data_IF_053746058290
#
_entry.id   IF_053746058290
#
_cell.length_a   1.000
_cell.length_b   1.000
_cell.length_c   1.000
_cell.angle_alpha   90.00
_cell.angle_beta   90.00
_cell.angle_gamma   90.00
#
_symmetry.space_group_name_H-M   'P 1'
#
loop_
_entity.id
_entity.type
_entity.pdbx_description
1 polymer ?
#
# COMPACT_ATOMS: atom_id res chain seq x y z
N UNK A 1 10.35 -14.19 -7.61
CA UNK A 1 10.02 -14.19 -8.93
C UNK A 1 11.85 -14.49 -9.22
N UNK A 2 12.19 -15.70 -9.86
CA UNK A 2 13.47 -15.46 -10.43
C UNK A 2 14.36 -14.41 -11.67
N UNK A 3 15.54 -14.18 -12.02
CA UNK A 3 15.60 -13.50 -12.93
C UNK A 3 15.01 -13.86 -14.69
N UNK A 4 15.21 -15.31 -14.71
CA UNK A 4 14.51 -15.80 -15.97
C UNK A 4 12.80 -14.91 -16.22
N UNK A 5 11.98 -15.79 -14.95
CA UNK A 5 10.92 -15.35 -14.80
C UNK A 5 10.87 -13.58 -14.88
N UNK A 6 11.75 -12.72 -14.56
CA UNK A 6 11.07 -11.64 -14.89
C UNK A 6 11.72 -10.99 -16.23
N UNK A 7 12.76 -11.43 -17.06
CA UNK A 7 13.10 -11.54 -18.20
C UNK A 7 11.42 -11.76 -19.14
N UNK A 8 11.42 -13.17 -18.65
CA UNK A 8 9.49 -12.99 -19.21
C UNK A 8 8.78 -11.97 -19.02
N UNK A 9 8.64 -11.19 -17.82
CA UNK A 9 8.01 -10.33 -17.73
C UNK A 9 8.23 -8.77 -18.57
N UNK A 10 9.28 -8.59 -18.59
CA UNK A 10 9.57 -7.85 -19.50
C UNK A 10 9.28 -7.98 -20.85
N UNK A 11 9.43 -8.79 -21.64
CA UNK A 11 9.44 -9.52 -23.01
C UNK A 11 7.61 -9.30 -23.22
N UNK A 12 7.11 -9.64 -21.91
CA UNK A 12 5.35 -9.56 -22.14
C UNK A 12 5.18 -7.98 -22.39
N UNK A 13 5.82 -7.32 -21.40
CA UNK A 13 5.73 -5.58 -21.97
C UNK A 13 6.34 -4.99 -22.93
N UNK A 14 7.26 -5.29 -23.49
CA UNK A 14 7.98 -5.01 -24.80
C UNK A 14 6.87 -5.29 -25.86
N UNK A 15 6.11 -5.83 -25.64
CA UNK A 15 5.03 -7.00 -26.81
C UNK A 15 3.65 -6.02 -26.75
N UNK A 16 3.80 -5.51 -25.96
CA UNK A 16 2.16 -4.71 -25.49
C UNK A 16 2.46 -3.18 -25.85
N UNK A 17 3.80 -3.19 -25.79
CA UNK A 17 4.25 -1.34 -25.66
C UNK A 17 5.61 -0.81 -26.55
N UNK A 18 5.61 -0.26 -27.43
CA UNK A 18 6.45 -0.29 -28.77
C UNK A 18 7.72 0.64 -28.19
N UNK A 19 7.14 0.94 -27.20
CA UNK A 19 8.12 2.22 -26.60
C UNK A 19 8.84 1.56 -25.13
N UNK A 20 8.53 0.45 -24.93
CA UNK A 20 9.23 0.09 -24.02
C UNK A 20 10.54 -0.99 -24.55
N UNK A 21 12.00 -0.11 -24.05
CA UNK A 21 12.74 -0.54 -24.49
C UNK A 21 13.07 -1.39 -23.51
N UNK A 22 13.96 -2.78 -23.65
CA UNK A 22 14.74 -3.76 -22.66
C UNK A 22 16.19 -3.69 -23.32
N UNK A 23 17.41 -2.92 -22.36
CA UNK A 23 18.39 -2.88 -22.80
C UNK A 23 19.16 -4.13 -22.98
N UNK A 24 19.93 -3.60 -24.19
CA UNK A 24 21.04 -5.01 -24.20
C UNK A 24 22.30 -5.36 -23.00
N UNK A 25 22.30 -4.25 -21.73
CA UNK A 25 23.25 -4.35 -20.89
C UNK A 25 22.71 -5.19 -19.79
N UNK A 26 21.35 -5.34 -20.15
CA UNK A 26 20.41 -6.47 -19.03
C UNK A 26 20.59 -5.64 -17.54
N UNK A 27 21.08 -4.02 -17.69
CA UNK A 27 20.72 -3.54 -16.09
C UNK A 27 19.18 -3.13 -15.71
N UNK A 28 18.71 -2.85 -16.84
CA UNK A 28 16.92 -3.22 -16.90
C UNK A 28 16.32 -4.72 -16.07
N UNK A 29 16.15 -5.33 -16.28
CA UNK A 29 16.44 -6.72 -16.07
C UNK A 29 17.05 -6.58 -14.34
N UNK A 30 18.12 -6.20 -14.20
CA UNK A 30 18.64 -6.00 -12.85
C UNK A 30 17.81 -5.40 -11.69
N UNK A 31 17.60 -4.12 -12.17
CA UNK A 31 16.81 -3.43 -11.63
C UNK A 31 15.30 -3.86 -11.14
N UNK A 32 14.75 -4.22 -12.55
CA UNK A 32 13.32 -4.98 -11.95
C UNK A 32 13.51 -6.20 -11.29
N UNK A 33 14.69 -6.92 -11.55
CA UNK A 33 14.31 -7.98 -10.56
C UNK A 33 14.26 -7.90 -9.43
N UNK A 34 15.66 -7.09 -8.82
CA UNK A 34 15.68 -6.31 -7.57
C UNK A 34 14.70 -6.06 -6.52
N UNK A 35 13.93 -4.98 -7.40
CA UNK A 35 12.09 -4.96 -7.27
C UNK A 35 11.41 -5.72 -7.28
N UNK A 36 11.06 -6.57 -7.40
CA UNK A 36 9.80 -7.19 -7.82
C UNK A 36 10.16 -9.24 -7.36
N UNK A 37 11.98 -9.17 -7.12
CA UNK A 37 12.11 -10.63 -6.90
C UNK A 37 11.54 -11.10 -5.25
N UNK A 38 10.61 -10.44 -4.95
CA UNK A 38 9.81 -10.98 -3.40
C UNK A 38 8.16 -11.54 -4.10
N UNK A 39 8.04 -10.76 -5.12
CA UNK A 39 6.94 -11.25 -5.97
C UNK A 39 6.56 -12.53 -6.27
N UNK A 40 5.80 -13.41 -6.50
CA UNK A 40 5.82 -14.87 -6.83
C UNK A 40 5.28 -14.27 -8.23
N UNK A 41 5.81 -15.12 -9.83
CA UNK A 41 5.72 -14.53 -11.17
C UNK A 41 4.23 -14.42 -11.57
N UNK A 42 3.22 -15.27 -11.71
CA UNK A 42 1.81 -15.58 -11.89
C UNK A 42 0.98 -14.15 -10.98
N UNK A 43 1.50 -13.52 -10.21
CA UNK A 43 0.78 -12.46 -9.66
C UNK A 43 1.31 -11.21 -10.34
N UNK A 44 2.71 -11.24 -10.63
CA UNK A 44 3.40 -10.37 -11.09
C UNK A 44 2.74 -10.12 -12.83
N UNK A 45 2.68 -11.14 -13.34
CA UNK A 45 2.38 -11.45 -14.52
C UNK A 45 0.32 -10.92 -15.18
N UNK A 46 -0.38 -11.40 -14.00
CA UNK A 46 -1.85 -10.93 -13.77
C UNK A 46 -1.33 -9.36 -13.62
N UNK A 47 -0.88 -8.72 -12.58
CA UNK A 47 -0.43 -7.30 -12.86
C UNK A 47 -0.47 -6.92 -14.24
N UNK A 48 0.46 -7.30 -14.55
CA UNK A 48 1.33 -6.71 -16.31
C UNK A 48 -0.01 -6.78 -16.81
N UNK A 49 -0.27 -7.67 -17.20
CA UNK A 49 -1.85 -7.50 -18.09
C UNK A 49 -3.14 -7.03 -17.83
N UNK A 50 -3.50 -6.95 -16.73
CA UNK A 50 -4.24 -5.84 -15.70
C UNK A 50 -3.50 -4.32 -16.15
N UNK A 51 -2.67 -3.91 -16.20
CA UNK A 51 -2.24 -2.48 -16.92
C UNK A 51 -2.26 -2.40 -18.09
N UNK A 52 -1.95 -3.46 -18.88
CA UNK A 52 -2.17 -3.45 -20.56
C UNK A 52 -3.60 -3.41 -20.29
N UNK A 53 -4.75 -3.52 -20.12
CA UNK A 53 -5.77 -3.63 -20.36
C UNK A 53 -6.14 -1.47 -20.05
N UNK A 54 -5.77 -1.52 -19.21
CA UNK A 54 -5.67 0.22 -18.27
C UNK A 54 -5.25 1.00 -18.96
N UNK A 55 -4.13 1.16 -19.51
CA UNK A 55 -3.04 2.43 -19.45
C UNK A 55 -2.62 1.71 -20.97
N UNK A 56 -2.63 2.61 -21.94
CA UNK A 56 -2.11 2.72 -23.04
C UNK A 56 -0.37 3.32 -23.17
N UNK A 57 0.03 3.93 -21.54
CA UNK A 57 0.95 4.07 -21.56
C UNK A 57 1.97 2.82 -21.16
N UNK A 58 3.63 2.87 -21.39
CA UNK A 58 4.15 1.41 -20.75
C UNK A 58 4.40 1.81 -19.13
N UNK A 59 3.99 0.53 -18.17
CA UNK A 59 4.58 0.59 -16.87
C UNK A 59 5.39 0.58 -16.45
N UNK A 60 5.71 1.61 -15.05
CA UNK A 60 6.92 1.37 -14.08
C UNK A 60 6.78 0.31 -13.32
N UNK A 61 7.73 0.26 -12.75
CA UNK A 61 8.06 -1.13 -11.44
C UNK A 61 6.77 -0.31 -10.39
N UNK A 62 6.88 0.94 -9.93
CA UNK A 62 5.55 1.05 -8.95
C UNK A 62 4.27 0.83 -9.66
N UNK A 63 4.00 1.00 -10.68
CA UNK A 63 2.44 0.49 -11.38
C UNK A 63 2.63 -1.27 -11.54
N UNK A 64 3.42 -1.98 -11.26
CA UNK A 64 3.21 -3.13 -11.17
C UNK A 64 3.05 -3.48 -9.80
N UNK A 65 3.80 -2.95 -8.93
CA UNK A 65 3.63 -3.14 -7.20
C UNK A 65 1.95 -2.63 -6.74
N UNK A 66 1.65 -1.73 -7.52
CA UNK A 66 0.29 -0.98 -7.22
C UNK A 66 -1.00 -1.82 -7.68
N UNK A 67 -0.28 -2.97 -9.02
CA UNK A 67 -1.32 -3.69 -9.26
C UNK A 67 -1.70 -4.72 -8.68
N UNK A 68 -0.16 -5.45 -8.26
CA UNK A 68 -0.01 -6.25 -7.29
C UNK A 68 -0.41 -6.52 -6.11
N UNK A 69 -0.51 -5.35 -5.30
CA UNK A 69 -1.16 -4.94 -4.30
C UNK A 69 -2.87 -4.97 -4.59
N UNK A 70 -3.32 -4.21 -5.70
CA UNK A 70 -4.55 -4.01 -5.69
C UNK A 70 -4.93 -5.27 -6.08
N UNK A 71 -4.52 -6.27 -6.63
CA UNK A 71 -5.13 -7.57 -6.85
C UNK A 71 -4.90 -8.66 -5.55
N UNK A 72 -4.18 -8.72 -4.63
CA UNK A 72 -4.25 -8.94 -3.22
C UNK A 72 -5.47 -8.79 -2.33
N UNK A 73 -5.54 -7.50 -2.59
CA UNK A 73 -6.40 -6.35 -1.44
C UNK A 73 -7.83 -6.69 -2.33
N UNK A 74 -8.10 -7.08 -3.98
CA UNK A 74 -9.07 -7.12 -4.73
C UNK A 74 -10.64 -7.47 -3.95
N UNK A 75 -10.57 -8.79 -2.97
CA UNK A 75 -11.65 -8.99 -2.10
C UNK A 75 -12.20 -8.16 -0.98
N UNK A 76 -11.41 -7.16 -0.39
CA UNK A 76 -11.55 -6.36 1.22
C UNK A 76 -11.21 -5.12 0.91
N UNK A 77 -11.18 -4.45 0.08
CA UNK A 77 -11.14 -2.57 -0.14
C UNK A 77 -12.04 -2.38 0.46
N UNK A 78 -11.71 -2.10 2.38
CA UNK A 78 -12.40 -1.37 3.35
C UNK A 78 -12.58 0.19 3.07
N UNK A 79 -13.50 0.39 2.42
CA UNK A 79 -13.47 2.07 1.84
C UNK A 79 -13.35 3.07 3.23
N UNK A 80 -13.47 4.62 3.01
CA UNK A 80 -13.60 5.11 4.37
C UNK A 80 -15.27 5.40 4.73
N UNK A 81 -15.68 4.72 4.16
CA UNK A 81 -17.20 5.10 4.42
C UNK A 81 -17.46 3.80 5.29
N UNK A 82 -17.14 2.48 4.50
CA UNK A 82 -17.03 1.51 5.66
C UNK A 82 -16.45 1.30 6.74
N UNK A 83 -15.05 1.63 6.79
CA UNK A 83 -14.18 2.34 8.07
C UNK A 83 -15.28 3.41 8.89
N UNK A 84 -16.16 4.27 8.74
CA UNK A 84 -16.96 4.84 9.27
C UNK A 84 -17.78 4.57 9.56
N UNK A 85 -18.80 3.49 9.12
CA UNK A 85 -19.87 2.54 9.74
C UNK A 85 -19.14 1.76 11.23
N UNK A 86 -17.70 1.04 11.02
CA UNK A 86 -17.65 0.32 11.96
C UNK A 86 -17.46 1.42 12.97
N UNK A 87 -16.98 2.73 12.99
CA UNK A 87 -17.22 3.11 13.98
C UNK A 87 -18.18 3.93 14.57
N UNK A 88 -19.61 4.37 13.68
CA UNK A 88 -21.01 4.30 14.36
C UNK A 88 -21.41 2.95 14.91
N UNK A 89 -21.20 1.77 14.68
CA UNK A 89 -21.21 0.57 15.13
C UNK A 89 -20.92 0.85 16.30
N UNK A 90 -19.52 0.52 16.81
CA UNK A 90 -18.95 0.94 17.95
C UNK A 90 -19.21 2.00 18.78
N UNK A 91 -19.87 3.21 18.32
CA UNK A 91 -20.37 4.38 19.30
C UNK A 91 -21.49 3.59 19.80
N UNK A 92 -22.76 2.89 19.03
CA UNK A 92 -24.02 2.33 19.32
C UNK A 92 -23.89 1.12 20.22
N UNK A 93 -22.88 0.46 20.43
CA UNK A 93 -22.26 -0.75 21.06
C UNK A 93 -21.66 -0.36 22.41
N UNK A 94 -20.81 0.45 22.17
CA UNK A 94 -19.81 0.78 23.57
C UNK A 94 -20.53 2.02 24.06
N UNK A 95 -20.68 3.19 23.92
CA UNK A 95 -21.38 4.64 23.79
C UNK A 95 -19.66 5.06 24.32
N UNK A 96 -20.01 6.09 24.73
CA UNK A 96 -18.23 7.29 25.16
C UNK A 96 -17.62 6.63 26.51
N UNK A 97 -18.35 5.75 27.24
CA UNK A 97 -17.49 5.64 28.60
C UNK A 97 -16.28 4.25 28.06
N UNK A 98 -16.73 3.17 27.56
CA UNK A 98 -16.12 2.01 26.97
C UNK A 98 -15.13 2.70 25.97
N UNK A 99 -14.19 3.66 26.06
CA UNK A 99 -13.44 3.60 24.56
C UNK A 99 -12.45 2.27 24.24
N UNK A 100 -12.29 1.60 25.08
CA UNK A 100 -10.92 0.51 25.94
C UNK A 100 -11.74 -0.53 24.68
N UNK A 101 -12.66 -1.11 24.99
CA UNK A 101 -13.21 -2.11 24.21
C UNK A 101 -13.46 -1.62 22.93
N UNK A 102 -14.21 -0.48 22.15
CA UNK A 102 -14.63 0.56 21.24
C UNK A 102 -13.46 0.00 20.44
N UNK A 103 -12.18 0.71 20.71
CA UNK A 103 -10.95 0.43 20.11
C UNK A 103 -10.46 -0.63 19.65
N UNK A 104 -10.72 -1.73 20.29
CA UNK A 104 -10.42 -3.10 20.57
C UNK A 104 -11.32 -3.90 19.48
N UNK A 105 -12.51 -3.52 19.59
CA UNK A 105 -13.99 -4.32 18.21
C UNK A 105 -12.74 -3.74 16.96
N UNK A 106 -11.99 -2.61 16.36
CA UNK A 106 -12.42 -2.10 15.25
C UNK A 106 -10.71 -2.51 14.73
N UNK A 107 -10.98 -2.58 13.06
CA UNK A 107 -9.74 -2.62 12.63
C UNK A 107 -8.19 -1.37 13.19
N UNK A 108 -7.59 -2.21 13.24
CA UNK A 108 -6.20 -1.68 13.50
C UNK A 108 -6.38 0.22 12.75
N UNK A 109 -6.07 -0.16 11.65
CA UNK A 109 -6.08 1.47 11.13
C UNK A 109 -7.38 2.41 11.64
N UNK A 110 -8.70 1.87 11.81
CA UNK A 110 -9.49 2.58 12.10
C UNK A 110 -9.76 2.96 13.81
N UNK A 111 -9.17 2.26 14.34
CA UNK A 111 -8.89 2.08 15.98
C UNK A 111 -7.87 3.67 15.74
N UNK A 112 -6.55 3.47 15.16
CA UNK A 112 -5.99 3.95 14.97
C UNK A 112 -6.04 5.77 14.68
N UNK A 113 -6.94 5.75 13.77
CA UNK A 113 -7.76 7.02 13.64
C UNK A 113 -8.40 7.67 14.70
N UNK A 114 -9.45 6.61 15.30
CA UNK A 114 -10.44 7.14 16.40
C UNK A 114 -9.80 7.53 17.24
N UNK A 115 -8.34 6.73 17.90
CA UNK A 115 -7.87 7.34 19.14
C UNK A 115 -6.89 9.04 19.13
N UNK A 116 -6.61 8.99 17.68
CA UNK A 116 -5.85 10.57 17.49
C UNK A 116 -7.05 11.28 16.96
N UNK A 117 -8.63 11.32 16.59
CA UNK A 117 -9.27 12.27 16.98
C UNK A 117 -9.80 12.21 18.42
N UNK A 118 -9.77 11.42 19.17
CA UNK A 118 -10.85 11.47 20.54
C UNK A 118 -11.66 10.62 20.53
N UNK A 119 -12.10 9.83 21.12
CA UNK A 119 -13.15 8.93 21.48
C UNK A 119 -14.45 9.40 22.07
N UNK A 120 -14.24 10.38 23.15
CA UNK A 120 -15.21 11.03 23.62
C UNK A 120 -15.44 12.01 22.67
N UNK A 121 -14.65 13.05 22.09
CA UNK A 121 -15.02 13.98 21.41
C UNK A 121 -16.12 13.29 20.51
N UNK A 122 -15.95 12.23 19.73
CA UNK A 122 -16.83 11.95 18.36
C UNK A 122 -17.60 11.26 19.27
N UNK A 123 -17.97 10.99 20.04
CA UNK A 123 -19.24 10.06 20.76
C UNK A 123 -20.17 11.77 21.12
N UNK A 124 -19.62 12.60 21.70
CA UNK A 124 -20.01 13.77 22.08
C UNK A 124 -21.01 14.93 20.99
N UNK A 125 -20.10 14.80 19.84
CA UNK A 125 -20.14 16.23 18.84
C UNK A 125 -21.82 15.82 18.46
N UNK A 126 -22.06 17.00 17.93
CA UNK A 126 -23.69 17.00 17.96
C UNK A 126 -23.25 17.18 15.84
N UNK A 127 -22.36 17.92 15.66
CA UNK A 127 -21.97 17.71 13.98
C UNK A 127 -21.40 16.37 13.43
N UNK A 128 -22.23 15.50 13.25
CA UNK A 128 -21.79 14.41 12.85
C UNK A 128 -20.84 13.82 11.39
N UNK A 129 -21.66 15.71 10.93
CA UNK A 129 -21.57 15.65 9.48
C UNK A 129 -19.80 15.76 9.26
N UNK A 130 -19.77 16.64 9.91
CA UNK A 130 -18.48 17.37 10.47
C UNK A 130 -16.86 16.36 10.78
N UNK A 131 -17.16 15.85 11.98
CA UNK A 131 -16.85 14.67 12.44
C UNK A 131 -16.58 13.39 11.27
N UNK A 132 -17.54 12.92 10.75
CA UNK A 132 -17.15 12.18 9.58
C UNK A 132 -16.50 12.79 8.14
N UNK A 133 -16.34 14.18 8.24
CA UNK A 133 -15.56 14.62 7.09
C UNK A 133 -14.04 14.56 7.61
N UNK A 134 -13.50 14.85 8.59
CA UNK A 134 -12.44 15.02 9.20
C UNK A 134 -11.67 13.62 9.25
N UNK A 135 -13.14 12.58 9.99
CA UNK A 135 -12.44 10.93 9.35
C UNK A 135 -11.60 10.76 8.29
N UNK A 136 -12.77 10.86 7.87
CA UNK A 136 -12.21 10.48 6.52
C UNK A 136 -11.43 10.76 5.49
N UNK A 137 -10.78 12.29 5.79
CA UNK A 137 -9.67 12.92 5.86
C UNK A 137 -8.52 12.06 6.44
N UNK A 138 -7.94 12.30 7.92
CA UNK A 138 -7.58 11.79 8.45
C UNK A 138 -7.26 9.87 8.26
N UNK A 139 -8.21 9.29 8.09
CA UNK A 139 -8.13 7.62 7.37
C UNK A 139 -8.27 7.54 5.84
N UNK A 140 -7.95 8.23 5.21
CA UNK A 140 -7.14 8.28 4.08
C UNK A 140 -6.04 8.40 4.19
N UNK A 141 -5.60 9.72 4.97
CA UNK A 141 -4.40 9.61 4.94
C UNK A 141 -3.04 8.78 5.63
N UNK A 142 -3.80 7.97 6.68
CA UNK A 142 -3.22 6.83 6.98
C UNK A 142 -3.51 5.43 6.04
N UNK A 143 -4.32 5.41 5.49
CA UNK A 143 -4.48 4.08 4.43
C UNK A 143 -3.63 4.51 3.14
N UNK A 144 -3.32 5.61 2.95
CA UNK A 144 -2.67 5.99 1.80
C UNK A 144 -1.09 5.55 1.92
N UNK A 145 -0.58 6.65 3.25
CA UNK A 145 0.91 5.75 4.18
C UNK A 145 1.08 4.54 4.47
N UNK A 146 0.16 3.84 4.51
CA UNK A 146 0.25 1.92 4.93
C UNK A 146 0.38 1.62 3.42
N UNK A 147 -0.26 1.80 2.60
CA UNK A 147 -0.30 1.71 1.04
C UNK A 147 0.91 1.95 0.57
N UNK A 148 1.92 2.79 0.77
CA UNK A 148 2.57 3.42 0.03
C UNK A 148 3.98 2.15 0.93
N UNK A 149 3.70 2.16 1.83
CA UNK A 149 4.75 1.21 3.11
C UNK A 149 4.32 -0.02 2.44
N UNK A 150 3.37 -0.70 2.12
CA UNK A 150 2.72 -1.99 1.95
C UNK A 150 3.59 -2.38 -0.02
N UNK A 151 4.07 -0.77 -0.50
CA UNK A 151 4.98 -0.92 -1.94
C UNK A 151 6.05 -1.45 -1.84
N UNK A 152 6.59 -1.23 -0.63
CA UNK A 152 8.44 -1.21 -0.72
C UNK A 152 8.46 -3.31 -0.44
N UNK A 153 9.52 -3.19 -1.08
CA UNK A 153 9.91 -4.79 -0.67
C UNK A 153 10.65 -5.02 0.95
N UNK A 154 10.31 -5.97 1.20
CA UNK A 154 10.83 -5.92 2.70
C UNK A 154 11.90 -5.78 2.98
N UNK A 155 12.83 -5.98 2.53
CA UNK A 155 14.59 -6.04 2.22
C UNK A 155 15.06 -4.70 2.59
N UNK A 156 14.26 -3.45 2.07
CA UNK A 156 13.66 -2.31 1.63
C UNK A 156 13.24 -1.40 2.89
N UNK A 157 12.36 -1.89 3.34
CA UNK A 157 12.07 -1.06 4.47
C UNK A 157 12.98 -1.34 5.33
N UNK A 158 12.95 -2.93 6.09
CA UNK A 158 14.06 -3.14 6.81
C UNK A 158 15.60 -2.02 6.74
N UNK A 159 15.81 -1.78 5.20
CA UNK A 159 17.46 -1.12 5.16
C UNK A 159 16.87 0.25 5.98
N UNK A 160 15.47 0.88 5.50
CA UNK A 160 15.00 2.10 5.69
C UNK A 160 14.99 2.65 7.05
N UNK A 161 14.62 1.27 7.93
CA UNK A 161 14.25 1.48 9.34
C UNK A 161 15.65 1.01 10.07
N UNK A 162 16.88 0.42 9.63
CA UNK A 162 18.10 0.36 10.33
C UNK A 162 18.73 1.80 10.09
N UNK A 163 18.43 2.36 8.73
CA UNK A 163 19.20 3.48 8.56
C UNK A 163 17.95 5.21 9.68
N UNK A 164 17.26 4.77 9.95
CA UNK A 164 16.36 5.75 10.28
C UNK A 164 16.62 5.46 12.19
N UNK A 165 17.11 4.15 12.77
CA UNK A 165 17.39 4.06 14.06
C UNK A 165 18.67 4.06 14.00
N UNK A 166 19.50 4.56 13.30
CA UNK A 166 21.08 4.67 13.16
C UNK A 166 22.13 3.55 13.19
N UNK A 167 21.62 2.71 12.53
CA UNK A 167 22.23 0.88 12.75
C UNK A 167 23.07 1.00 11.28
N UNK A 168 23.13 1.34 10.63
CA UNK A 168 23.23 0.82 9.28
C UNK A 168 24.02 2.65 8.68
N UNK A 169 25.33 2.70 9.48
CA UNK A 169 25.82 3.93 8.29
C UNK A 169 26.21 3.64 7.00
N UNK A 170 26.27 4.58 6.23
CA UNK A 170 26.11 4.43 4.77
C UNK A 170 27.42 4.55 4.48
N UNK A 171 28.20 2.95 4.12
CA UNK A 171 29.29 2.87 3.69
C UNK A 171 29.80 3.92 2.34
N UNK A 172 30.14 5.02 2.71
CA UNK A 172 30.84 5.65 0.94
C UNK A 172 31.45 4.70 0.70
N UNK A 173 31.00 4.13 -0.42
CA UNK A 173 31.95 3.07 -1.20
C UNK A 173 32.51 4.24 -2.73
N UNK A 174 33.41 5.31 -2.13
CA UNK A 174 34.02 6.10 -3.42
C UNK A 174 35.55 5.41 -3.28
N UNK A 175 35.59 4.38 -4.05
CA UNK A 175 36.88 3.77 -4.21
C UNK A 175 36.51 3.08 -5.70
#
# INVERSE_FOLDING_TARGET
MTKKETSKLLSILAVAYDKFQVDSQGVKLKVWHELLRDIPYQVAQLAAKKLILKSPFPPVIADIRREVASIATSQDKVTATDAWEEVVNAIRYYGYYREKEALGSMNSLVARTVRAMGWREICLESKIGVIRGQFIKMYGQLLKRKQEEDLLPIELRESIRLISEGELKLKESVS
#
